data_IF_279472094286
#
_entry.id   IF_279472094286
#
_cell.length_a   1.000
_cell.length_b   1.000
_cell.length_c   1.000
_cell.angle_alpha   90.00
_cell.angle_beta   90.00
_cell.angle_gamma   90.00
#
_symmetry.space_group_name_H-M   'P 1'
#
loop_
_entity.id
_entity.type
_entity.pdbx_description
1 polymer ?
#
# COMPACT_ATOMS: atom_id res chain seq x y z
N UNK A 1 -13.32 24.89 -6.72
CA UNK A 1 -12.61 24.58 -5.70
C UNK A 1 -11.87 23.10 -5.93
N UNK A 2 -11.05 22.72 -5.87
CA UNK A 2 -10.71 21.23 -6.47
C UNK A 2 -10.59 20.20 -5.20
N UNK A 3 -11.43 19.38 -5.45
CA UNK A 3 -12.30 18.46 -4.31
C UNK A 3 -11.21 16.84 -4.62
N UNK A 4 -10.84 16.69 -3.81
CA UNK A 4 -9.94 15.03 -3.88
C UNK A 4 -11.34 14.42 -3.03
N UNK A 5 -11.54 13.34 -4.01
CA UNK A 5 -13.04 12.26 -3.50
C UNK A 5 -12.31 11.21 -3.59
N UNK A 6 -12.72 10.15 -2.53
CA UNK A 6 -12.04 9.03 -2.17
C UNK A 6 -13.00 8.37 -2.86
N UNK A 7 -14.16 8.53 -3.78
CA UNK A 7 -14.98 7.49 -4.71
C UNK A 7 -14.49 6.53 -5.33
N UNK A 8 -13.60 7.10 -6.06
CA UNK A 8 -13.23 6.68 -7.52
C UNK A 8 -11.70 5.69 -6.78
N UNK A 9 -10.96 5.82 -6.21
CA UNK A 9 -10.20 5.48 -5.76
C UNK A 9 -10.98 3.85 -4.92
N UNK A 10 -11.60 4.57 -3.72
CA UNK A 10 -12.88 2.78 -3.03
C UNK A 10 -12.90 2.07 -4.03
N UNK A 11 -13.62 2.79 -5.54
CA UNK A 11 -14.18 1.70 -6.55
C UNK A 11 -12.81 0.93 -7.04
N UNK A 12 -11.90 1.81 -7.41
CA UNK A 12 -11.00 0.84 -7.77
C UNK A 12 -10.10 0.09 -7.27
N UNK A 13 -10.38 -0.35 -5.88
CA UNK A 13 -10.20 -1.37 -4.95
C UNK A 13 -11.20 -2.10 -5.12
N UNK A 14 -12.45 -1.82 -5.38
CA UNK A 14 -13.20 -2.79 -5.15
C UNK A 14 -12.89 -3.85 -6.55
N UNK A 15 -13.08 -3.55 -7.61
CA UNK A 15 -12.81 -3.70 -8.53
C UNK A 15 -12.04 -4.54 -8.42
N UNK A 16 -10.37 -3.60 -8.29
CA UNK A 16 -8.93 -4.62 -8.39
C UNK A 16 -9.20 -6.09 -7.37
N UNK A 17 -9.82 -6.15 -6.34
CA UNK A 17 -10.72 -7.32 -5.40
C UNK A 17 -11.09 -8.13 -6.20
N UNK A 18 -12.45 -7.48 -7.06
CA UNK A 18 -13.24 -8.54 -8.07
C UNK A 18 -12.49 -9.25 -8.94
N UNK A 19 -11.25 -8.90 -9.78
CA UNK A 19 -10.53 -9.18 -10.48
C UNK A 19 -9.85 -10.40 -10.35
N UNK A 20 -8.70 -9.78 -8.95
CA UNK A 20 -8.21 -10.80 -8.42
C UNK A 20 -9.32 -12.09 -7.97
N UNK A 21 -9.94 -12.06 -7.43
CA UNK A 21 -11.11 -13.02 -7.02
C UNK A 21 -11.57 -13.45 -8.08
N UNK A 22 -11.44 -13.20 -9.18
CA UNK A 22 -12.26 -13.58 -10.74
C UNK A 22 -10.77 -14.64 -10.85
N UNK A 23 -9.97 -13.89 -11.26
CA UNK A 23 -8.63 -14.54 -11.48
C UNK A 23 -8.27 -16.15 -10.86
N UNK A 24 -8.15 -15.78 -9.18
CA UNK A 24 -8.80 -17.41 -8.40
C UNK A 24 -9.01 -18.02 -9.19
N UNK A 25 -10.43 -17.78 -9.08
CA UNK A 25 -11.65 -18.83 -9.13
C UNK A 25 -11.29 -19.62 -10.48
N UNK A 26 -10.96 -18.40 -11.67
CA UNK A 26 -10.32 -19.24 -12.97
C UNK A 26 -9.66 -20.49 -12.88
N UNK A 27 -8.62 -19.77 -12.24
CA UNK A 27 -7.04 -20.53 -12.31
C UNK A 27 -6.83 -22.01 -11.44
N UNK A 28 -7.34 -21.66 -10.39
CA UNK A 28 -7.33 -22.57 -8.98
C UNK A 28 -8.25 -23.23 -8.80
N UNK A 29 -9.81 -22.65 -8.97
CA UNK A 29 -10.74 -23.71 -8.24
C UNK A 29 -11.34 -23.98 -9.10
N UNK A 30 -11.24 -23.57 -10.24
CA UNK A 30 -11.77 -24.21 -11.19
C UNK A 30 -11.54 -25.77 -11.88
N UNK A 31 -10.45 -25.75 -12.13
CA UNK A 31 -9.57 -26.16 -12.43
C UNK A 31 -9.04 -27.97 -11.37
N UNK A 32 -9.14 -26.96 -10.58
CA UNK A 32 -8.87 -28.49 -9.21
C UNK A 32 -10.34 -29.25 -9.36
N UNK A 33 -11.27 -28.42 -9.48
CA UNK A 33 -12.82 -29.22 -9.48
C UNK A 33 -13.13 -30.39 -10.62
N UNK A 34 -12.41 -29.62 -11.41
CA UNK A 34 -12.20 -30.65 -13.03
C UNK A 34 -11.58 -31.76 -12.71
N UNK A 35 -10.46 -31.93 -11.96
CA UNK A 35 -9.47 -32.84 -11.84
C UNK A 35 -8.21 -32.46 -12.60
N UNK A 36 -7.95 -31.52 -12.74
CA UNK A 36 -6.49 -31.07 -13.61
C UNK A 36 -5.70 -30.75 -12.75
N UNK A 37 -4.42 -30.92 -12.70
CA UNK A 37 -3.31 -30.28 -12.16
C UNK A 37 -3.08 -28.85 -12.67
N UNK A 38 -2.57 -27.78 -11.61
CA UNK A 38 -3.08 -26.37 -11.92
C UNK A 38 -2.25 -26.08 -13.17
N UNK A 39 -2.75 -25.79 -14.18
CA UNK A 39 -2.13 -25.77 -15.45
C UNK A 39 -1.49 -24.04 -15.23
N UNK A 40 -0.49 -23.71 -16.19
CA UNK A 40 0.06 -22.85 -16.62
C UNK A 40 -0.93 -21.33 -16.33
N UNK A 41 -0.41 -20.30 -15.69
CA UNK A 41 -1.73 -18.72 -15.96
C UNK A 41 -2.06 -18.54 -17.39
N UNK A 42 -3.14 -18.77 -17.42
CA UNK A 42 -4.25 -18.31 -19.22
C UNK A 42 -3.81 -16.58 -19.66
N UNK A 43 -3.47 -16.34 -20.40
CA UNK A 43 -2.97 -14.96 -21.20
C UNK A 43 -4.22 -14.14 -20.42
N UNK A 44 -5.89 -14.28 -20.27
CA UNK A 44 -6.69 -13.90 -19.72
C UNK A 44 -6.47 -13.66 -17.78
N UNK A 45 -6.14 -14.70 -17.57
CA UNK A 45 -5.96 -14.61 -16.11
C UNK A 45 -4.66 -13.67 -15.84
N UNK A 46 -3.62 -13.79 -16.61
CA UNK A 46 -2.57 -12.63 -16.08
C UNK A 46 -2.74 -10.99 -16.76
N UNK A 47 -3.65 -10.85 -17.58
CA UNK A 47 -4.48 -9.62 -18.12
C UNK A 47 -5.26 -9.16 -16.91
N UNK A 48 -6.11 -9.91 -16.05
CA UNK A 48 -7.03 -9.97 -15.16
C UNK A 48 -6.13 -9.37 -13.83
N UNK A 49 -4.89 -10.24 -14.00
CA UNK A 49 -4.35 -10.02 -12.21
C UNK A 49 -3.28 -8.60 -12.58
N UNK A 50 -2.92 -8.13 -13.68
CA UNK A 50 -2.16 -7.15 -14.00
C UNK A 50 -2.99 -5.65 -14.59
N UNK A 51 -4.27 -6.08 -14.77
CA UNK A 51 -5.06 -5.08 -14.54
C UNK A 51 -5.46 -4.86 -13.30
N UNK A 52 -5.96 -5.53 -12.63
CA UNK A 52 -6.21 -5.75 -11.13
C UNK A 52 -5.67 -5.00 -10.13
N UNK A 53 -3.80 -5.39 -10.43
CA UNK A 53 -2.53 -4.69 -9.81
C UNK A 53 -2.33 -2.95 -10.31
N UNK A 54 -3.01 -3.20 -11.71
CA UNK A 54 -2.99 -1.31 -12.05
C UNK A 54 -3.86 -0.61 -10.93
N UNK A 55 -5.15 -0.91 -10.94
CA UNK A 55 -6.58 -0.81 -10.14
C UNK A 55 -6.10 -0.76 -8.38
N UNK A 56 -5.44 -1.41 -7.79
CA UNK A 56 -4.95 -2.01 -6.77
C UNK A 56 -3.76 -0.54 -6.39
N UNK A 57 -2.73 -0.42 -7.65
CA UNK A 57 -1.93 0.45 -7.16
C UNK A 57 -2.29 2.00 -7.16
N UNK A 58 -3.04 2.31 -8.39
CA UNK A 58 -4.02 3.74 -8.18
C UNK A 58 -5.03 4.01 -6.90
N UNK A 59 -6.07 2.92 -6.80
CA UNK A 59 -6.53 3.29 -5.94
C UNK A 59 -5.83 3.74 -4.39
N UNK A 60 -4.63 3.11 -4.14
CA UNK A 60 -3.99 2.68 -2.99
C UNK A 60 -3.66 3.88 -3.06
N UNK A 61 -2.63 4.59 -4.19
CA UNK A 61 -2.08 6.38 -4.18
C UNK A 61 -3.45 7.10 -4.25
N UNK A 62 -4.67 6.58 -4.43
CA UNK A 62 -5.65 8.11 -4.53
C UNK A 62 -5.92 7.83 -3.16
N UNK A 63 -6.20 7.04 -2.60
CA UNK A 63 -6.84 6.82 -0.87
C UNK A 63 -5.63 7.54 0.18
N UNK A 64 -4.22 7.22 -0.89
CA UNK A 64 -3.31 8.04 0.31
C UNK A 64 -3.14 9.75 -0.05
N UNK A 65 -3.35 9.99 -0.99
CA UNK A 65 -3.59 11.31 -1.83
C UNK A 65 -4.39 11.86 -1.00
N UNK A 66 -5.71 11.69 -0.92
CA UNK A 66 -6.84 12.09 0.13
C UNK A 66 -6.96 11.96 0.94
N UNK A 67 -5.99 10.92 2.05
CA UNK A 67 -5.81 11.45 3.42
C UNK A 67 -4.90 12.26 4.02
N UNK A 68 -4.05 12.48 2.83
CA UNK A 68 -2.47 13.02 3.13
C UNK A 68 -3.28 14.49 3.22
N UNK A 69 -4.19 15.23 1.93
CA UNK A 69 -4.19 16.39 1.28
C UNK A 69 -5.94 16.77 1.98
N UNK A 70 -6.43 15.98 2.32
CA UNK A 70 -7.98 15.95 2.44
C UNK A 70 -8.61 16.59 1.60
N UNK A 71 -10.00 16.31 1.96
CA UNK A 71 -11.12 16.62 0.74
C UNK A 71 -10.68 18.21 -0.43
N UNK A 72 -10.76 19.18 0.42
CA UNK A 72 -10.11 20.39 0.33
C UNK A 72 -9.26 20.55 -0.32
N UNK A 73 -8.86 21.09 -0.93
CA UNK A 73 -7.58 21.46 -1.51
C UNK A 73 -7.40 22.92 -1.48
N UNK A 74 -6.85 23.53 -0.56
CA UNK A 74 -6.51 25.11 -0.03
C UNK A 74 -5.65 25.01 -1.08
N UNK A 75 -5.25 25.91 -2.11
CA UNK A 75 -4.38 27.01 -2.16
C UNK A 75 -3.48 27.66 -1.35
N UNK A 76 -1.81 27.57 -1.25
CA UNK A 76 -1.14 28.05 -0.75
C UNK A 76 -0.42 27.41 0.97
N UNK A 77 0.45 28.13 1.30
CA UNK A 77 1.44 27.61 2.86
C UNK A 77 0.18 27.16 4.15
N UNK A 78 0.23 25.64 4.12
CA UNK A 78 -0.13 25.44 5.62
C UNK A 78 1.06 25.03 6.63
N UNK A 79 1.09 25.20 7.80
CA UNK A 79 1.96 24.84 8.71
C UNK A 79 0.82 23.83 9.77
N UNK A 80 1.22 22.51 10.01
CA UNK A 80 0.74 21.45 10.74
C UNK A 80 0.52 22.00 12.43
N UNK A 81 -0.23 22.03 12.66
CA UNK A 81 -0.45 22.19 14.26
C UNK A 81 -0.30 21.54 14.95
N UNK A 82 0.71 21.76 16.05
CA UNK A 82 1.65 20.59 17.07
C UNK A 82 0.39 20.26 17.90
N UNK A 83 0.78 19.12 17.40
CA UNK A 83 0.20 17.99 18.49
C UNK A 83 0.88 16.93 18.96
N UNK A 84 0.24 16.16 20.20
CA UNK A 84 0.97 15.27 21.06
C UNK A 84 0.77 14.01 20.04
N UNK A 85 -0.48 13.76 19.93
CA UNK A 85 -1.14 12.56 19.67
C UNK A 85 0.14 11.78 18.34
N UNK A 86 0.45 12.51 17.32
CA UNK A 86 1.25 12.01 16.31
C UNK A 86 2.47 11.84 16.35
N UNK A 87 3.12 11.92 17.33
CA UNK A 87 4.39 11.89 18.14
C UNK A 87 4.30 10.53 18.72
N UNK A 88 3.05 10.33 20.16
CA UNK A 88 2.76 9.02 20.25
C UNK A 88 2.85 8.08 19.23
N UNK A 89 2.24 8.37 18.20
CA UNK A 89 2.21 7.08 17.55
C UNK A 89 3.24 7.05 16.62
N UNK A 90 4.34 7.62 16.19
CA UNK A 90 5.47 7.86 16.00
C UNK A 90 6.34 6.99 16.98
N UNK A 91 6.30 7.14 18.38
CA UNK A 91 7.20 6.13 19.23
C UNK A 91 6.72 4.96 19.34
N UNK A 92 5.13 4.95 19.05
CA UNK A 92 4.81 3.24 19.16
C UNK A 92 5.16 2.46 17.69
N UNK A 93 5.23 3.03 16.73
CA UNK A 93 5.76 2.76 15.66
C UNK A 93 7.12 2.54 15.14
N UNK A 94 8.02 3.52 15.85
CA UNK A 94 9.18 2.82 15.78
C UNK A 94 9.79 2.05 16.85
N UNK A 95 9.28 1.74 17.97
CA UNK A 95 8.92 0.83 19.14
C UNK A 95 8.63 -0.84 18.16
N UNK A 96 7.45 -0.93 17.46
CA UNK A 96 7.23 -1.83 16.72
C UNK A 96 8.47 -2.02 15.80
N UNK A 97 9.11 -0.96 14.99
CA UNK A 97 10.05 -1.63 13.63
C UNK A 97 11.16 -1.83 14.66
N UNK A 98 11.76 -1.66 15.23
CA UNK A 98 12.80 -2.12 16.13
C UNK A 98 12.15 -3.66 16.63
N UNK A 99 11.24 -4.07 17.03
CA UNK A 99 10.67 -5.58 17.41
C UNK A 99 10.55 -5.86 16.60
N UNK A 100 10.32 -5.90 14.94
CA UNK A 100 10.07 -6.62 14.35
C UNK A 100 11.48 -6.89 13.21
N UNK A 101 12.20 -6.06 13.31
CA UNK A 101 13.20 -5.75 13.31
C UNK A 101 14.23 -6.71 14.03
N UNK A 102 14.02 -6.55 14.81
CA UNK A 102 14.98 -7.96 16.08
C UNK A 102 14.08 -9.16 16.34
N UNK A 103 13.02 -9.78 15.82
CA UNK A 103 12.55 -10.98 15.09
C UNK A 103 12.99 -11.23 14.25
N UNK A 104 13.17 -10.35 13.13
CA UNK A 104 13.58 -10.80 11.49
C UNK A 104 15.29 -11.04 11.86
N UNK A 105 15.94 -10.77 12.49
CA UNK A 105 17.03 -10.81 12.29
C UNK A 105 17.30 -12.28 13.42
N UNK A 106 16.75 -12.38 14.64
CA UNK A 106 16.88 -13.27 15.03
C UNK A 106 15.79 -15.21 14.26
N UNK A 107 15.08 -14.72 13.20
CA UNK A 107 14.25 -15.70 12.80
C UNK A 107 15.62 -16.10 11.25
N UNK A 108 16.46 -15.13 10.75
CA UNK A 108 17.53 -15.38 9.96
C UNK A 108 18.19 -15.97 10.39
N UNK A 109 18.85 -16.03 12.10
CA UNK A 109 19.77 -16.41 12.70
C UNK A 109 19.37 -17.70 13.08
N UNK A 110 18.30 -18.18 13.51
CA UNK A 110 17.43 -19.18 13.73
C UNK A 110 17.65 -20.14 12.67
N UNK A 111 17.33 -19.68 10.99
CA UNK A 111 17.13 -20.54 9.67
C UNK A 111 18.94 -21.02 9.76
N UNK A 112 19.46 -20.25 10.09
CA UNK A 112 20.79 -20.63 9.63
C UNK A 112 22.05 -21.55 10.69
N UNK A 113 20.86 -21.59 12.17
CA UNK A 113 21.52 -22.62 12.93
C UNK A 113 20.94 -23.82 12.97
N UNK A 114 19.50 -23.96 12.58
CA UNK A 114 18.64 -25.13 12.32
C UNK A 114 18.27 -25.73 10.95
N UNK A 115 19.00 -24.83 10.00
CA UNK A 115 18.48 -25.55 8.83
C UNK A 115 17.03 -25.49 8.00
N UNK A 116 16.28 -25.03 9.03
CA UNK A 116 15.30 -24.71 8.79
C UNK A 116 14.51 -23.30 8.36
N UNK A 117 14.25 -23.14 6.82
CA UNK A 117 14.27 -22.02 6.65
C UNK A 117 12.60 -21.25 5.98
N UNK A 118 11.81 -21.11 7.07
CA UNK A 118 10.42 -20.59 6.56
C UNK A 118 10.38 -19.26 5.98
N UNK A 119 10.69 -19.26 4.78
CA UNK A 119 10.69 -18.35 3.47
C UNK A 119 9.32 -17.34 3.69
N UNK A 120 8.13 -17.86 3.49
CA UNK A 120 6.81 -17.35 3.45
C UNK A 120 6.98 -16.26 4.95
N UNK A 121 7.84 -16.88 6.29
CA UNK A 121 7.22 -16.22 7.57
C UNK A 121 8.32 -14.82 7.52
N UNK A 122 9.33 -15.28 6.93
CA UNK A 122 10.48 -14.05 6.48
C UNK A 122 9.85 -12.89 5.35
N UNK A 123 9.22 -13.24 4.47
CA UNK A 123 8.14 -12.40 3.87
C UNK A 123 7.57 -11.30 4.27
N UNK A 124 6.67 -12.54 5.05
CA UNK A 124 5.83 -11.87 5.89
C UNK A 124 6.22 -10.34 6.84
N UNK A 125 7.16 -11.12 7.62
CA UNK A 125 7.82 -9.81 8.61
C UNK A 125 8.85 -8.50 7.62
N UNK A 126 9.23 -9.19 6.86
CA UNK A 126 9.99 -7.82 5.83
C UNK A 126 8.36 -6.85 5.43
N UNK A 127 7.50 -7.25 5.29
CA UNK A 127 6.64 -6.79 4.62
C UNK A 127 5.75 -6.11 5.25
N UNK A 128 6.21 -6.57 6.88
CA UNK A 128 5.29 -5.76 7.70
C UNK A 128 6.33 -4.65 7.77
N UNK A 129 7.47 -4.81 8.24
CA UNK A 129 8.81 -4.18 8.20
C UNK A 129 7.92 -2.75 7.37
N UNK A 130 8.17 -2.77 5.79
CA UNK A 130 7.69 -2.17 5.35
C UNK A 130 7.04 -1.36 5.20
N UNK A 131 5.71 -1.97 5.44
CA UNK A 131 4.16 -1.04 5.80
C UNK A 131 4.96 -0.28 6.93
N UNK A 132 5.34 -0.43 8.54
CA UNK A 132 5.42 0.43 9.47
C UNK A 132 6.07 1.54 9.25
N UNK A 133 7.07 1.18 8.22
CA UNK A 133 8.12 2.76 7.73
C UNK A 133 7.50 3.24 6.95
N UNK A 134 6.39 2.63 6.06
CA UNK A 134 5.61 3.39 5.08
C UNK A 134 4.47 4.18 6.12
N UNK A 135 3.86 4.03 6.93
CA UNK A 135 2.93 4.74 7.85
C UNK A 135 4.04 5.93 8.94
N UNK A 136 5.00 5.32 9.48
CA UNK A 136 6.26 6.33 9.64
C UNK A 136 6.52 7.65 8.80
N UNK A 137 6.43 7.43 7.74
CA UNK A 137 6.57 8.66 6.33
C UNK A 137 5.21 9.44 6.13
N UNK A 138 3.90 8.44 5.81
CA UNK A 138 2.61 9.18 5.75
C UNK A 138 2.32 10.19 6.83
N UNK A 139 2.24 9.34 8.44
CA UNK A 139 2.33 10.67 9.68
C UNK A 139 3.38 11.57 9.38
N UNK A 140 4.53 11.21 9.30
CA UNK A 140 5.65 12.70 8.97
C UNK A 140 5.00 13.59 8.19
N UNK A 141 4.59 13.06 6.99
CA UNK A 141 4.16 13.62 5.73
C UNK A 141 2.96 14.87 6.39
N UNK A 142 1.92 14.48 7.18
CA UNK A 142 0.79 14.84 7.41
C UNK A 142 0.77 15.47 8.23
N UNK A 143 1.27 15.23 9.09
CA UNK A 143 1.62 15.94 10.71
C UNK A 143 3.21 17.33 11.02
N UNK A 144 3.51 16.71 10.35
CA UNK A 144 5.51 17.51 10.41
C UNK A 144 5.61 18.14 8.86
N UNK A 145 5.67 17.52 8.04
CA UNK A 145 5.74 18.12 7.12
C UNK A 145 4.63 19.53 6.48
N UNK A 146 5.64 20.33 5.92
CA UNK A 146 4.64 21.59 5.44
C UNK A 146 3.67 21.25 4.07
N UNK A 147 2.87 21.56 3.92
CA UNK A 147 1.92 21.47 2.81
C UNK A 147 2.10 22.69 1.93
N UNK A 148 1.85 22.94 0.54
CA UNK A 148 2.56 23.96 0.20
C UNK A 148 1.30 23.24 -1.30
N UNK A 149 0.03 24.06 -1.34
CA UNK A 149 -0.36 23.57 -2.60
C UNK A 149 -0.71 24.53 -3.45
N UNK A 150 -0.39 24.33 -4.91
CA UNK A 150 0.16 24.94 -6.27
C UNK A 150 -0.87 25.00 -7.08
N UNK A 151 -1.43 25.96 -7.42
CA UNK A 151 -2.28 26.29 -8.69
C UNK A 151 -1.53 26.45 -9.79
N UNK A 152 -1.13 25.16 -10.86
CA UNK A 152 -0.79 25.34 -11.66
C UNK A 152 -1.84 25.46 -12.86
N UNK A 153 -1.20 26.65 -13.96
CA UNK A 153 -2.61 26.88 -15.33
C UNK A 153 -2.35 25.91 -16.22
N UNK A 154 -3.45 25.31 -16.67
CA UNK A 154 -3.51 23.90 -17.61
C UNK A 154 -3.04 23.95 -18.91
N UNK A 155 -2.08 25.45 -19.01
CA UNK A 155 -1.10 25.55 -19.77
C UNK A 155 0.49 25.34 -19.39
N UNK A 156 0.53 24.77 -18.28
CA UNK A 156 2.01 24.92 -17.43
C UNK A 156 2.76 23.64 -18.37
N UNK A 157 4.11 24.21 -17.99
CA UNK A 157 5.37 23.32 -18.56
C UNK A 157 5.12 21.88 -18.50
N UNK A 158 4.56 21.41 -17.69
CA UNK A 158 4.11 20.16 -17.12
C UNK A 158 3.03 19.21 -17.49
N UNK A 159 3.04 18.18 -18.08
CA UNK A 159 2.21 17.65 -19.20
C UNK A 159 0.94 16.86 -17.74
N UNK A 160 0.74 16.48 -17.35
CA UNK A 160 0.14 16.24 -16.14
C UNK A 160 -0.87 16.93 -15.69
#
# INVERSE_FOLDING_TARGET
MYRNDPILPTFALILAAGLFYAAYLDGLHIARLLGHAPEDLSVGQIGLMAFGAVLLLYGLIGLVSYWLEGVELRPGRHFPTPSTAPVAAGVILVLLLTALSGFFVRLLAYSAQTGHNPTWLQGLVFGSISLVVAALFGIYKKFFGRDEVITEEEKGEFPW
#
